data_IF_636078542335
#
_entry.id   IF_636078542335
#
_cell.length_a   1.000
_cell.length_b   1.000
_cell.length_c   1.000
_cell.angle_alpha   90.00
_cell.angle_beta   90.00
_cell.angle_gamma   90.00
#
_symmetry.space_group_name_H-M   'P 1'
#
loop_
_entity.id
_entity.type
_entity.pdbx_description
1 polymer ?
#
# COMPACT_ATOMS: atom_id res chain seq x y z
N UNK A 1 48.50 10.28 -17.34
CA UNK A 1 47.69 9.10 -16.84
C UNK A 1 46.25 9.26 -16.82
N UNK A 2 45.87 8.85 -17.87
CA UNK A 2 44.33 8.75 -17.50
C UNK A 2 43.38 8.41 -16.88
N UNK A 3 42.59 9.01 -16.31
CA UNK A 3 41.32 8.10 -15.21
C UNK A 3 41.00 7.24 -15.62
N UNK A 4 41.08 5.95 -15.23
CA UNK A 4 40.42 4.10 -15.22
C UNK A 4 39.00 4.48 -15.77
N UNK A 5 38.28 4.23 -16.40
CA UNK A 5 37.18 4.30 -16.53
C UNK A 5 36.25 3.97 -15.30
N UNK A 6 34.98 4.28 -15.22
CA UNK A 6 34.64 4.03 -13.82
C UNK A 6 34.22 2.45 -14.12
N UNK A 7 34.45 1.37 -13.63
CA UNK A 7 33.58 0.34 -13.77
C UNK A 7 32.72 -0.08 -13.38
N UNK A 8 31.91 -0.60 -14.56
CA UNK A 8 30.34 -0.75 -14.42
C UNK A 8 29.36 -0.93 -13.37
N UNK A 9 29.65 -1.52 -12.07
CA UNK A 9 29.45 -2.24 -11.35
C UNK A 9 29.26 -1.07 -9.95
N UNK A 10 30.15 -0.18 -10.12
CA UNK A 10 30.06 0.80 -9.15
C UNK A 10 28.90 2.04 -9.53
N UNK A 11 28.60 2.10 -10.72
CA UNK A 11 27.16 2.85 -10.92
C UNK A 11 26.22 2.38 -10.62
N UNK A 12 25.94 1.06 -11.18
CA UNK A 12 24.77 0.22 -10.39
C UNK A 12 24.43 0.25 -9.15
N UNK A 13 25.07 -0.04 -8.04
CA UNK A 13 24.96 0.35 -6.46
C UNK A 13 24.81 1.58 -6.49
N UNK A 14 25.34 2.62 -6.27
CA UNK A 14 25.10 4.31 -6.60
C UNK A 14 23.57 4.67 -6.34
N UNK A 15 23.52 4.08 -8.08
CA UNK A 15 22.02 4.27 -8.31
C UNK A 15 20.75 3.54 -7.55
N UNK A 16 21.19 2.27 -7.10
CA UNK A 16 20.15 1.57 -6.38
C UNK A 16 19.65 1.93 -4.61
N UNK A 17 21.32 2.57 -4.52
CA UNK A 17 21.34 3.25 -2.93
C UNK A 17 20.83 4.64 -2.81
N UNK A 18 20.97 5.46 -4.10
CA UNK A 18 19.85 6.78 -4.45
C UNK A 18 18.36 6.49 -4.36
N UNK A 19 18.13 5.70 -5.26
CA UNK A 19 16.29 5.19 -5.26
C UNK A 19 15.66 4.64 -4.16
N UNK A 20 16.59 4.10 -2.84
CA UNK A 20 15.70 3.56 -1.60
C UNK A 20 15.65 5.11 -0.83
N UNK A 21 17.12 5.87 -0.45
CA UNK A 21 16.70 7.37 0.13
C UNK A 21 16.19 7.54 -0.39
N UNK A 22 15.31 7.98 -2.00
CA UNK A 22 14.69 8.89 -1.66
C UNK A 22 13.16 8.26 -1.87
N UNK A 23 12.57 6.91 -1.76
CA UNK A 23 11.43 6.47 -1.13
C UNK A 23 11.14 6.77 0.27
N UNK A 24 12.45 6.12 0.99
CA UNK A 24 12.38 6.79 2.78
C UNK A 24 11.97 8.21 2.99
N UNK A 25 12.47 8.61 2.32
CA UNK A 25 12.45 10.19 2.56
C UNK A 25 10.56 10.59 2.33
N UNK A 26 10.52 9.82 1.06
CA UNK A 26 9.21 10.08 0.15
C UNK A 26 8.07 10.05 1.22
N UNK A 27 8.06 8.60 2.04
CA UNK A 27 7.41 8.06 3.01
C UNK A 27 7.18 8.79 3.70
N UNK A 28 8.06 9.01 4.69
CA UNK A 28 8.39 10.10 5.93
C UNK A 28 7.62 11.55 5.35
N UNK A 29 7.81 11.95 4.13
CA UNK A 29 7.45 13.34 4.59
C UNK A 29 5.38 13.13 4.59
N UNK A 30 5.03 12.45 3.37
CA UNK A 30 3.84 12.14 3.25
C UNK A 30 3.02 11.57 4.56
N UNK A 31 3.92 10.51 5.76
CA UNK A 31 3.29 10.51 7.01
C UNK A 31 3.30 11.78 7.96
N UNK A 32 4.37 13.08 7.88
CA UNK A 32 4.10 13.95 8.46
C UNK A 32 3.46 14.82 7.82
N UNK A 33 2.88 14.89 6.53
CA UNK A 33 1.78 16.16 6.16
C UNK A 33 0.61 15.60 6.56
N UNK A 34 0.25 13.97 6.63
CA UNK A 34 -0.85 13.46 6.88
C UNK A 34 -1.34 13.61 8.16
N UNK A 35 -0.03 13.43 9.26
CA UNK A 35 -0.44 13.79 10.61
C UNK A 35 -0.50 15.11 11.08
N UNK A 36 0.08 16.23 10.11
CA UNK A 36 -0.18 17.51 10.56
C UNK A 36 -1.57 17.94 10.16
N UNK A 37 -2.22 17.84 8.94
CA UNK A 37 -3.67 18.11 8.25
C UNK A 37 -4.70 17.04 9.17
N UNK A 38 -4.38 15.99 9.96
CA UNK A 38 -4.95 15.34 11.07
C UNK A 38 -5.40 16.33 11.73
N UNK A 39 -4.04 16.48 12.77
CA UNK A 39 -4.29 17.41 14.00
C UNK A 39 -4.65 18.87 13.53
N UNK A 40 -4.45 19.61 12.42
CA UNK A 40 -5.20 21.12 12.35
C UNK A 40 -6.28 20.80 11.74
N UNK A 41 -6.80 19.96 11.18
CA UNK A 41 -8.35 19.70 10.71
C UNK A 41 -9.12 19.12 12.03
N UNK A 42 -8.50 18.56 13.09
CA UNK A 42 -9.43 18.05 14.09
C UNK A 42 -9.69 19.52 15.44
N UNK A 43 -8.48 20.39 15.33
CA UNK A 43 -9.01 21.71 15.85
C UNK A 43 -10.90 22.71 15.63
N UNK A 44 -11.13 21.83 14.38
CA UNK A 44 -12.12 22.23 13.59
C UNK A 44 -13.41 21.73 13.43
N UNK A 45 -13.12 20.36 13.24
CA UNK A 45 -13.87 19.12 12.23
C UNK A 45 -13.75 18.25 13.69
N UNK A 46 -14.66 17.27 13.32
CA UNK A 46 -15.03 16.04 14.13
C UNK A 46 -13.58 15.45 13.44
N UNK A 47 -12.98 14.75 14.75
CA UNK A 47 -12.30 13.56 14.51
C UNK A 47 -12.15 13.26 13.08
N UNK A 48 -12.81 11.72 13.02
CA UNK A 48 -13.00 11.36 11.52
C UNK A 48 -12.97 12.05 10.91
N UNK A 49 -13.46 13.03 10.14
CA UNK A 49 -13.21 14.02 8.80
C UNK A 49 -11.96 14.35 9.41
N UNK A 50 -11.62 14.81 9.96
CA UNK A 50 -10.10 14.97 9.95
C UNK A 50 -8.92 14.23 9.55
N UNK A 51 -9.19 12.81 10.34
CA UNK A 51 -8.49 11.61 9.99
C UNK A 51 -8.85 11.21 8.52
N UNK A 52 -9.57 11.51 8.07
CA UNK A 52 -10.34 10.67 6.52
C UNK A 52 -9.23 12.02 5.55
N UNK A 53 -8.93 13.31 6.10
CA UNK A 53 -8.73 14.44 5.50
C UNK A 53 -7.00 14.12 5.21
N UNK A 54 -6.73 13.51 6.47
CA UNK A 54 -5.12 13.83 6.76
C UNK A 54 -5.01 12.50 5.95
N UNK A 55 -5.83 10.77 5.55
CA UNK A 55 -5.06 9.75 5.38
C UNK A 55 -5.03 10.07 3.64
N UNK A 56 -6.34 11.06 3.07
CA UNK A 56 -6.27 11.32 1.73
C UNK A 56 -4.93 11.78 1.55
N UNK A 57 -4.67 13.20 2.14
CA UNK A 57 -3.00 14.13 1.70
C UNK A 57 -2.39 13.08 1.83
N UNK A 58 -2.28 12.08 2.78
CA UNK A 58 -0.88 11.52 3.31
C UNK A 58 -1.08 10.29 1.88
N UNK A 59 -2.28 9.78 1.26
CA UNK A 59 -2.03 8.48 0.43
C UNK A 59 -1.90 9.47 -1.12
N UNK A 60 -1.88 11.07 -1.08
CA UNK A 60 -1.94 12.19 -2.12
C UNK A 60 -0.52 12.03 -2.54
N UNK A 61 0.53 12.57 -1.48
CA UNK A 61 1.79 12.45 -1.28
C UNK A 61 2.80 11.04 -1.54
N UNK A 62 2.42 10.19 -1.00
CA UNK A 62 2.83 8.49 -1.88
C UNK A 62 2.57 8.26 -2.32
N UNK A 63 1.33 8.71 -3.18
CA UNK A 63 1.37 8.21 -4.55
C UNK A 63 2.06 9.16 -5.58
N UNK A 64 2.67 10.55 -5.27
CA UNK A 64 3.33 11.54 -6.08
C UNK A 64 5.11 11.43 -5.86
N UNK A 65 5.55 11.00 -4.33
CA UNK A 65 6.88 10.92 -4.58
C UNK A 65 7.52 9.17 -4.63
N UNK A 66 6.51 8.07 -3.42
CA UNK A 66 7.05 6.72 -3.77
C UNK A 66 5.89 5.61 -3.60
N UNK A 67 5.04 5.71 -4.11
CA UNK A 67 4.60 4.76 -4.87
C UNK A 67 4.22 3.04 -4.03
N UNK A 68 5.89 2.79 -4.19
CA UNK A 68 6.03 1.48 -3.67
C UNK A 68 5.56 1.53 -2.10
N UNK A 69 5.39 2.51 -1.66
CA UNK A 69 5.46 2.77 0.07
C UNK A 69 4.07 2.82 0.86
N UNK A 70 2.85 2.50 0.05
CA UNK A 70 1.93 2.92 0.37
C UNK A 70 1.61 2.20 2.20
N UNK A 71 2.03 0.80 2.31
CA UNK A 71 1.39 -0.17 3.14
C UNK A 71 2.01 0.24 4.39
N UNK A 72 3.27 0.69 4.37
CA UNK A 72 4.34 1.23 5.21
C UNK A 72 3.89 2.98 5.94
N UNK A 73 3.27 3.47 4.89
CA UNK A 73 2.90 4.80 4.95
C UNK A 73 1.68 4.82 5.87
N UNK A 74 0.83 4.09 5.19
CA UNK A 74 -0.81 3.79 5.91
C UNK A 74 -0.58 3.01 7.64
N UNK A 75 0.33 2.74 7.60
CA UNK A 75 1.30 1.75 9.47
C UNK A 75 1.69 2.94 9.48
N UNK A 76 2.53 3.36 9.61
CA UNK A 76 3.56 4.61 10.43
C UNK A 76 2.37 5.68 10.42
N UNK A 77 1.10 6.27 9.49
CA UNK A 77 -0.08 6.98 9.81
C UNK A 77 -0.59 6.47 11.24
N UNK A 78 -0.95 5.15 11.20
CA UNK A 78 -2.04 4.50 11.89
C UNK A 78 -1.21 5.23 14.05
N UNK A 79 -0.27 4.39 13.58
CA UNK A 79 0.59 4.22 14.62
C UNK A 79 0.65 5.81 15.21
N UNK A 80 1.07 6.58 14.65
CA UNK A 80 1.31 7.87 14.68
C UNK A 80 0.32 8.91 15.30
N UNK A 81 -0.81 8.62 14.71
CA UNK A 81 -2.51 9.05 15.31
C UNK A 81 -2.81 7.90 16.55
N UNK A 82 -2.34 7.03 16.39
CA UNK A 82 -2.45 5.79 18.24
C UNK A 82 -1.56 6.94 18.87
N UNK A 83 0.13 7.36 18.91
CA UNK A 83 0.64 8.33 19.69
C UNK A 83 -0.23 9.53 20.04
N UNK A 84 -0.48 10.21 18.88
CA UNK A 84 -0.92 11.29 19.03
C UNK A 84 -2.25 11.70 19.29
N UNK A 85 -3.13 11.11 19.62
CA UNK A 85 -3.70 10.54 20.37
C UNK A 85 -3.95 10.87 22.08
N UNK A 86 -2.82 10.39 22.49
CA UNK A 86 -2.01 10.59 23.72
C UNK A 86 -2.29 12.10 24.17
N UNK A 87 -1.78 13.18 22.78
CA UNK A 87 -1.47 14.76 22.86
C UNK A 87 -3.09 15.26 23.44
N UNK A 88 -2.84 16.48 24.32
CA UNK A 88 -3.94 17.00 24.87
C UNK A 88 -4.78 18.18 23.80
N UNK A 89 -4.31 17.72 22.25
CA UNK A 89 -5.40 18.14 21.40
C UNK A 89 -5.94 17.08 21.25
N UNK A 90 -5.70 16.19 20.76
CA UNK A 90 -6.70 15.23 20.17
C UNK A 90 -7.19 13.99 21.27
N UNK A 91 -6.88 14.06 22.94
CA UNK A 91 -7.17 13.43 23.57
C UNK A 91 -8.63 14.12 24.29
N UNK A 92 -8.87 15.32 24.06
CA UNK A 92 -10.34 16.06 24.38
C UNK A 92 -11.62 15.05 22.95
N UNK A 93 -11.37 14.69 22.21
CA UNK A 93 -12.15 14.03 21.26
C UNK A 93 -11.89 12.49 21.19
N UNK A 94 -10.41 11.91 21.19
CA UNK A 94 -10.45 10.46 21.50
C UNK A 94 -10.96 9.91 22.69
N UNK A 95 -11.46 9.08 22.90
CA UNK A 95 -12.36 8.03 23.72
C UNK A 95 -10.86 7.17 24.12
N UNK A 96 -10.90 6.77 25.64
CA UNK A 96 -9.52 5.89 26.16
C UNK A 96 -9.55 4.31 25.11
N UNK A 97 -10.77 4.12 24.59
CA UNK A 97 -10.89 3.23 23.52
C UNK A 97 -10.34 2.96 22.24
N UNK A 98 -11.07 4.25 21.89
CA UNK A 98 -10.86 4.66 20.73
C UNK A 98 -9.06 4.62 20.14
N UNK A 99 -8.46 5.03 21.77
CA UNK A 99 -6.92 5.53 21.49
C UNK A 99 -6.26 4.00 21.77
N UNK A 100 -7.03 3.27 22.21
CA UNK A 100 -6.42 1.96 22.56
C UNK A 100 -6.31 0.99 21.02
N UNK A 101 -7.23 1.03 20.47
CA UNK A 101 -7.66 0.87 19.38
C UNK A 101 -6.52 1.21 17.97
N UNK A 102 -6.28 2.16 18.16
CA UNK A 102 -5.77 3.09 17.04
C UNK A 102 -4.09 2.47 17.28
N UNK A 103 -3.36 2.35 18.41
CA UNK A 103 -2.67 1.96 18.76
C UNK A 103 -2.33 0.65 18.45
N UNK A 104 -3.39 -0.47 18.70
CA UNK A 104 -3.34 -1.99 18.81
C UNK A 104 -3.00 -2.17 17.17
N UNK A 105 -3.77 -1.32 16.89
CA UNK A 105 -4.22 -1.69 14.92
C UNK A 105 -3.39 -1.59 14.53
N UNK A 106 -2.55 -0.04 14.90
CA UNK A 106 -1.61 0.46 13.94
C UNK A 106 0.19 -0.43 13.94
N UNK A 107 0.24 -1.17 15.46
CA UNK A 107 1.06 -1.93 16.13
C UNK A 107 1.07 -3.42 15.16
N UNK A 108 -0.28 -3.86 14.82
CA UNK A 108 -0.28 -5.20 14.59
C UNK A 108 -0.22 -5.21 12.51
N UNK A 109 -0.52 -3.82 12.36
CA UNK A 109 -0.58 -3.46 10.60
C UNK A 109 0.78 -3.19 10.57
N UNK A 110 1.74 -2.86 11.80
CA UNK A 110 3.34 -2.65 11.37
C UNK A 110 3.75 -4.28 11.25
N UNK A 111 3.42 -4.89 12.30
CA UNK A 111 3.91 -6.26 12.91
C UNK A 111 3.85 -6.95 11.65
N UNK A 112 2.51 -6.96 10.81
CA UNK A 112 2.13 -7.89 9.38
C UNK A 112 3.01 -7.42 8.68
N UNK A 113 3.50 -5.97 8.51
CA UNK A 113 4.33 -5.62 7.24
C UNK A 113 5.64 -5.81 7.11
N UNK A 114 6.19 -6.06 8.67
CA UNK A 114 7.87 -6.65 8.94
C UNK A 114 7.75 -7.64 8.89
N UNK A 115 6.94 -8.69 8.81
CA UNK A 115 6.57 -10.25 8.81
C UNK A 115 6.43 -10.81 7.38
N UNK A 116 5.60 -9.78 6.41
CA UNK A 116 5.57 -9.72 5.09
C UNK A 116 6.89 -9.93 4.44
N UNK A 117 7.70 -8.81 4.96
CA UNK A 117 8.70 -8.35 4.26
C UNK A 117 10.14 -9.34 4.91
N UNK A 118 9.63 -9.86 6.10
CA UNK A 118 10.86 -10.80 6.63
C UNK A 118 10.76 -12.21 5.66
N UNK A 119 9.20 -12.66 5.60
CA UNK A 119 8.85 -13.98 4.85
C UNK A 119 9.61 -13.52 3.28
N UNK A 120 9.61 -12.68 2.87
CA UNK A 120 10.33 -12.27 1.88
C UNK A 120 11.80 -12.36 1.33
N UNK A 121 12.67 -11.66 2.67
CA UNK A 121 14.19 -12.12 2.95
C UNK A 121 14.28 -13.73 2.48
N UNK A 122 13.85 -14.15 4.17
CA UNK A 122 13.74 -15.85 3.80
C UNK A 122 13.38 -16.46 2.63
N UNK A 123 12.58 -16.28 1.94
CA UNK A 123 12.12 -17.36 1.01
C UNK A 123 13.01 -16.87 -0.16
N UNK A 124 13.51 -15.59 -0.49
CA UNK A 124 14.61 -15.27 -1.47
C UNK A 124 15.99 -15.81 -0.99
N UNK A 125 16.07 -16.03 0.20
CA UNK A 125 17.52 -16.44 0.55
C UNK A 125 17.87 -18.06 0.65
N UNK A 126 16.32 -18.77 0.91
CA UNK A 126 16.23 -19.60 0.34
C UNK A 126 16.07 -20.67 -0.99
N UNK A 127 15.32 -19.33 -1.75
CA UNK A 127 15.17 -19.75 -3.47
C UNK A 127 16.50 -19.55 -3.79
N UNK A 128 17.67 -18.12 -3.82
CA UNK A 128 19.20 -18.46 -4.10
C UNK A 128 20.25 -19.56 -4.32
N UNK A 129 19.54 -20.53 -2.85
CA UNK A 129 20.03 -21.78 -2.47
C UNK A 129 19.95 -22.63 -3.46
N UNK A 130 18.46 -23.03 -4.04
CA UNK A 130 17.53 -24.26 -4.49
C UNK A 130 17.46 -24.29 -5.96
N UNK A 131 16.68 -23.21 -6.12
CA UNK A 131 16.40 -22.55 -7.96
C UNK A 131 17.20 -22.12 -8.32
N UNK A 132 17.33 -22.56 -9.55
CA UNK A 132 18.14 -21.63 -10.83
C UNK A 132 17.19 -20.22 -11.24
N UNK A 133 18.05 -18.99 -11.12
CA UNK A 133 16.97 -17.74 -11.59
C UNK A 133 16.14 -17.44 -11.87
N UNK A 134 16.08 -17.89 -13.56
CA UNK A 134 14.55 -17.68 -14.06
C UNK A 134 13.24 -18.35 -13.91
N UNK A 135 13.34 -19.79 -13.42
CA UNK A 135 12.18 -20.55 -13.12
C UNK A 135 11.18 -19.98 -11.30
N UNK A 136 12.29 -19.12 -10.79
CA UNK A 136 12.45 -19.05 -9.42
C UNK A 136 11.68 -16.87 -9.42
N UNK A 137 11.72 -16.74 -10.61
CA UNK A 137 10.77 -15.60 -10.59
C UNK A 137 9.32 -15.50 -10.86
N UNK A 138 8.77 -16.39 -11.49
CA UNK A 138 7.44 -16.26 -12.38
C UNK A 138 6.73 -17.43 -10.48
N UNK A 139 7.56 -18.37 -9.96
CA UNK A 139 6.47 -19.08 -9.30
C UNK A 139 6.47 -18.32 -7.98
N UNK A 140 7.42 -17.22 -8.10
CA UNK A 140 7.22 -16.16 -7.07
C UNK A 140 6.17 -15.28 -6.90
N UNK A 141 6.63 -14.95 -8.25
CA UNK A 141 4.96 -13.73 -7.92
C UNK A 141 3.56 -14.51 -8.22
N UNK A 142 3.82 -15.71 -8.69
CA UNK A 142 3.00 -16.62 -8.34
C UNK A 142 2.09 -17.16 -7.05
N UNK A 143 2.77 -17.32 -6.33
CA UNK A 143 3.22 -17.96 -4.66
C UNK A 143 2.82 -16.61 -3.56
N UNK A 144 3.37 -15.51 -4.33
CA UNK A 144 3.20 -14.17 -3.09
C UNK A 144 1.57 -13.53 -3.70
N UNK A 145 1.20 -13.85 -4.78
CA UNK A 145 -0.72 -13.49 -5.28
C UNK A 145 -1.34 -14.57 -4.37
N UNK A 146 -0.94 -15.77 -4.63
CA UNK A 146 -1.86 -16.52 -3.75
C UNK A 146 -1.62 -17.05 -2.87
N UNK A 147 -0.82 -16.35 -1.79
CA UNK A 147 -0.78 -16.49 -0.37
C UNK A 147 -1.64 -14.92 -0.25
N UNK A 148 -1.42 -13.72 -1.23
CA UNK A 148 -2.06 -12.55 -1.08
C UNK A 148 -3.52 -12.60 -1.19
N UNK A 149 -3.97 -13.53 -2.21
CA UNK A 149 -5.25 -13.73 -2.43
C UNK A 149 -6.14 -14.84 -1.36
N UNK A 150 -5.31 -16.00 -0.60
CA UNK A 150 -5.70 -16.40 0.24
C UNK A 150 -5.74 -15.73 1.99
N UNK A 151 -4.79 -15.21 1.83
CA UNK A 151 -5.26 -13.90 3.19
C UNK A 151 -6.13 -12.68 3.04
N UNK A 152 -6.28 -12.47 1.74
CA UNK A 152 -6.98 -11.66 1.27
C UNK A 152 -8.71 -11.94 1.23
N UNK A 153 -8.93 -13.62 1.23
CA UNK A 153 -9.48 -13.96 1.04
C UNK A 153 -10.58 -14.26 2.70
N UNK A 154 -8.99 -14.86 3.41
CA UNK A 154 -9.62 -14.92 4.93
C UNK A 154 -9.95 -13.45 5.52
N UNK A 155 -9.21 -12.72 4.95
CA UNK A 155 -9.49 -11.13 5.51
C UNK A 155 -10.70 -10.88 4.93
N UNK A 156 -11.38 -11.22 3.82
CA UNK A 156 -12.96 -10.74 3.12
C UNK A 156 -13.92 -11.94 4.22
N UNK A 157 -13.47 -12.77 4.28
CA UNK A 157 -14.09 -13.66 5.34
C UNK A 157 -14.82 -13.71 6.66
N UNK A 158 -13.32 -12.91 7.12
CA UNK A 158 -13.66 -12.22 8.61
C UNK A 158 -14.28 -10.47 8.36
N UNK A 159 -14.00 -10.04 7.17
CA UNK A 159 -14.86 -8.65 6.70
C UNK A 159 -16.14 -9.19 6.61
N UNK A 160 -16.87 -10.67 5.67
CA UNK A 160 -17.74 -10.62 5.34
C UNK A 160 -18.26 -11.53 6.77
N UNK A 161 -17.84 -11.66 7.71
CA UNK A 161 -18.52 -11.86 9.08
C UNK A 161 -18.57 -10.64 9.88
N UNK A 162 -17.59 -10.25 9.62
CA UNK A 162 -18.17 -9.02 10.40
C UNK A 162 -19.07 -7.52 9.65
N UNK A 163 -18.88 -7.79 8.50
CA UNK A 163 -20.02 -7.03 7.40
C UNK A 163 -21.17 -7.41 7.54
N UNK A 164 -21.54 -8.96 7.94
CA UNK A 164 -22.54 -9.28 7.96
C UNK A 164 -23.29 -9.07 9.65
N UNK A 165 -22.48 -8.95 10.26
CA UNK A 165 -22.36 -8.29 11.88
C UNK A 165 -22.60 -6.66 11.18
N UNK A 166 -22.14 -6.10 10.42
CA UNK A 166 -21.93 -4.71 10.35
C UNK A 166 -23.30 -4.26 9.54
N UNK A 167 -23.89 -4.90 8.50
CA UNK A 167 -25.09 -4.72 7.50
C UNK A 167 -26.27 -4.94 9.26
N UNK A 168 -26.33 -5.56 10.04
CA UNK A 168 -26.73 -6.04 11.42
C UNK A 168 -27.25 -4.28 12.07
N UNK A 169 -25.67 -3.91 12.01
CA UNK A 169 -25.11 -2.29 12.71
C UNK A 169 -25.51 -0.86 11.63
N UNK A 170 -25.51 -1.49 10.38
CA UNK A 170 -25.56 -0.79 9.16
C UNK A 170 -27.28 0.12 8.96
N UNK A 171 -27.76 -1.07 9.04
CA UNK A 171 -29.39 -0.68 9.66
C UNK A 171 -29.20 -0.52 10.69
N UNK A 172 -28.80 -0.76 11.59
CA UNK A 172 -29.03 0.45 12.95
C UNK A 172 -27.93 1.50 13.02
N UNK A 173 -27.47 1.63 12.06
CA UNK A 173 -26.86 3.25 12.40
C UNK A 173 -26.63 4.38 11.35
N UNK A 174 -27.84 4.60 10.49
CA UNK A 174 -28.65 5.61 9.78
C UNK A 174 -29.60 5.98 10.90
N UNK A 175 -30.26 4.21 11.58
CA UNK A 175 -31.40 4.57 12.44
C UNK A 175 -30.52 5.13 13.88
N UNK A 176 -29.41 4.68 14.16
CA UNK A 176 -28.81 5.08 15.35
C UNK A 176 -28.43 6.83 15.02
N UNK A 177 -27.89 7.43 14.04
CA UNK A 177 -27.88 9.03 13.78
C UNK A 177 -29.16 9.49 13.88
N UNK A 178 -30.32 9.05 13.67
CA UNK A 178 -32.05 9.55 13.52
C UNK A 178 -32.06 9.08 14.96
N UNK A 179 -31.85 8.47 15.52
CA UNK A 179 -31.91 8.54 17.11
C UNK A 179 -31.02 9.58 17.65
N UNK A 180 -29.77 9.81 17.54
CA UNK A 180 -28.87 10.38 18.42
C UNK A 180 -29.11 11.87 18.38
N UNK A 181 -30.06 12.35 17.06
CA UNK A 181 -30.29 13.57 16.94
C UNK A 181 -31.64 13.88 17.90
N UNK A 182 -32.65 12.67 17.71
CA UNK A 182 -33.27 12.47 18.43
C UNK A 182 -33.62 12.90 20.24
N UNK A 183 -32.92 12.14 20.33
CA UNK A 183 -32.09 11.47 21.83
C UNK A 183 -30.70 12.74 22.34
N UNK A 184 -30.56 13.85 21.29
CA UNK A 184 -29.95 15.17 22.55
C UNK A 184 -30.76 16.09 23.90
N UNK A 185 -32.18 14.55 24.11
CA UNK A 185 -32.80 15.46 25.45
C UNK A 185 -32.21 14.37 25.72
N UNK A 186 -31.62 12.88 25.78
CA UNK A 186 -31.48 11.85 27.27
C UNK A 186 -29.73 12.39 27.63
N UNK A 187 -29.37 12.44 28.64
CA UNK A 187 -28.41 13.12 29.47
C UNK A 187 -27.66 11.44 29.72
N UNK A 188 -27.60 10.49 29.30
CA UNK A 188 -26.86 9.42 30.11
C UNK A 188 -26.15 8.12 29.23
N UNK A 189 -24.90 8.15 29.45
CA UNK A 189 -24.25 6.98 28.79
C UNK A 189 -24.18 6.11 27.32
N UNK A 190 -24.82 6.52 26.66
CA UNK A 190 -24.79 5.56 25.33
C UNK A 190 -24.17 6.74 24.24
N UNK A 191 -23.65 7.58 24.37
CA UNK A 191 -22.88 7.93 23.14
C UNK A 191 -21.75 7.78 23.31
N UNK A 192 -20.59 7.67 23.62
CA UNK A 192 -19.54 7.11 23.59
C UNK A 192 -19.53 5.50 23.05
N UNK A 193 -20.32 4.62 22.97
CA UNK A 193 -20.12 3.34 22.07
C UNK A 193 -20.65 3.45 20.39
N UNK A 194 -21.54 4.08 20.30
CA UNK A 194 -21.70 4.76 18.78
C UNK A 194 -20.58 5.44 17.98
N UNK A 195 -19.87 6.05 18.63
CA UNK A 195 -18.28 6.61 17.95
C UNK A 195 -17.41 5.85 17.95
N UNK A 196 -17.10 4.86 18.81
CA UNK A 196 -16.39 4.05 19.16
C UNK A 196 -16.66 2.87 17.76
N UNK A 197 -17.39 2.56 17.13
CA UNK A 197 -17.51 1.87 16.42
C UNK A 197 -17.40 2.52 15.05
N UNK A 198 -18.07 3.67 15.00
CA UNK A 198 -17.99 4.30 13.40
C UNK A 198 -16.15 4.60 13.05
N UNK A 199 -15.56 4.64 13.99
CA UNK A 199 -13.83 4.95 14.39
C UNK A 199 -13.64 3.44 14.05
N UNK A 200 -13.57 2.61 14.31
CA UNK A 200 -13.34 1.32 14.31
C UNK A 200 -13.40 1.03 12.73
N UNK A 201 -14.85 0.80 12.25
CA UNK A 201 -15.07 0.85 10.69
C UNK A 201 -14.36 1.50 9.65
N UNK A 202 -14.46 2.99 10.15
CA UNK A 202 -13.28 4.00 9.41
C UNK A 202 -11.94 3.18 9.36
N UNK A 203 -11.27 3.25 10.38
CA UNK A 203 -9.70 2.75 10.22
C UNK A 203 -9.47 1.72 9.81
N UNK A 204 -10.15 0.94 9.84
CA UNK A 204 -10.44 -0.66 8.86
C UNK A 204 -10.57 -0.40 7.29
N UNK A 205 -11.34 0.56 6.78
CA UNK A 205 -11.29 0.88 6.13
C UNK A 205 -10.73 1.85 5.30
N UNK A 206 -9.79 2.53 6.11
CA UNK A 206 -8.50 2.77 6.03
C UNK A 206 -7.59 2.60 5.42
N UNK A 207 -7.28 1.22 6.46
CA UNK A 207 -6.61 0.13 6.17
C UNK A 207 -6.76 -0.74 4.82
N UNK A 208 -7.73 -1.42 4.13
CA UNK A 208 -7.79 -1.70 3.41
C UNK A 208 -7.61 -1.50 2.13
N UNK A 209 -8.03 0.72 2.03
CA UNK A 209 -8.20 1.05 0.89
C UNK A 209 -6.17 1.42 0.72
N UNK A 210 -5.55 1.69 1.40
CA UNK A 210 -4.04 1.56 1.05
C UNK A 210 -3.92 0.44 1.03
N UNK A 211 -4.30 -1.06 1.55
CA UNK A 211 -4.01 -1.97 0.98
C UNK A 211 -4.04 -2.48 -0.20
N UNK A 212 -5.29 -1.93 -0.62
CA UNK A 212 -6.07 -2.42 -2.36
C UNK A 212 -4.80 -1.18 -3.57
N UNK A 213 -4.40 0.13 -2.80
CA UNK A 213 -3.73 1.08 -3.26
C UNK A 213 -2.38 0.56 -4.01
N UNK A 214 -1.80 -0.59 -2.86
CA UNK A 214 -0.54 -1.27 -2.73
C UNK A 214 -0.44 -2.02 -3.93
N UNK A 215 -1.79 -3.21 -4.21
CA UNK A 215 -1.94 -4.46 -4.95
C UNK A 215 -2.29 -3.23 -6.15
N UNK A 216 -2.99 -2.76 -6.50
CA UNK A 216 -3.23 -1.86 -8.06
C UNK A 216 -2.32 -1.30 -8.32
N UNK A 217 -1.15 -0.48 -7.84
CA UNK A 217 0.49 -0.09 -8.18
C UNK A 217 1.16 -1.62 -8.50
N UNK A 218 1.12 -2.80 -7.98
CA UNK A 218 1.63 -4.03 -8.08
C UNK A 218 1.37 -4.45 -9.41
N UNK A 219 -0.26 -4.77 -9.41
CA UNK A 219 -0.53 -4.73 -10.51
C UNK A 219 -0.18 -4.18 -12.33
N UNK A 220 -0.33 -2.76 -11.99
CA UNK A 220 0.06 -2.11 -12.84
C UNK A 220 1.31 -1.83 -13.46
N UNK A 221 2.43 -2.33 -12.11
CA UNK A 221 3.32 -2.53 -12.72
C UNK A 221 3.76 -3.94 -13.52
N UNK A 222 3.20 -5.10 -13.22
CA UNK A 222 3.23 -5.85 -13.86
C UNK A 222 2.45 -6.48 -14.90
N UNK A 223 1.62 -5.23 -15.46
CA UNK A 223 1.12 -4.79 -16.79
C UNK A 223 2.24 -4.31 -17.92
N UNK A 224 2.61 -3.07 -17.18
CA UNK A 224 3.54 -2.30 -17.80
C UNK A 224 4.78 -3.54 -18.21
N UNK A 225 5.49 -3.99 -17.13
CA UNK A 225 6.30 -5.19 -17.86
C UNK A 225 6.16 -6.16 -18.79
N UNK A 226 4.80 -6.75 -18.91
CA UNK A 226 4.47 -7.69 -19.81
C UNK A 226 4.04 -7.30 -21.05
N UNK A 227 3.77 -5.49 -21.76
CA UNK A 227 3.72 -5.04 -22.08
C UNK A 227 5.00 -4.45 -22.79
N UNK A 228 5.95 -4.32 -22.29
CA UNK A 228 7.38 -3.87 -22.59
C UNK A 228 8.31 -5.13 -23.42
N UNK A 229 7.79 -6.32 -22.85
CA UNK A 229 8.76 -7.74 -23.31
C UNK A 229 7.75 -8.49 -24.77
N UNK A 230 6.61 -8.02 -24.50
CA UNK A 230 5.82 -8.28 -26.12
C UNK A 230 6.63 -7.30 -27.01
N UNK A 231 6.28 -5.78 -26.97
CA UNK A 231 6.73 -4.92 -27.72
C UNK A 231 8.15 -5.29 -28.11
N UNK A 232 8.91 -5.63 -27.24
CA UNK A 232 10.62 -6.17 -27.25
C UNK A 232 10.74 -7.23 -28.15
N UNK A 233 9.70 -8.47 -27.93
CA UNK A 233 9.46 -9.27 -28.76
C UNK A 233 9.50 -9.06 -30.07
N UNK A 234 8.11 -8.42 -30.44
CA UNK A 234 7.83 -7.93 -31.85
C UNK A 234 8.74 -7.25 -32.54
N UNK A 235 9.47 -6.34 -31.84
CA UNK A 235 10.88 -5.53 -32.56
C UNK A 235 11.89 -6.37 -33.33
N UNK A 236 11.77 -7.62 -31.88
CA UNK A 236 13.13 -8.75 -32.60
C UNK A 236 12.86 -9.39 -33.69
N UNK A 237 11.92 -9.97 -33.47
CA UNK A 237 11.20 -11.12 -34.43
C UNK A 237 11.11 -9.93 -36.24
N UNK A 238 10.67 -8.63 -36.33
CA UNK A 238 10.70 -7.62 -37.17
C UNK A 238 11.82 -7.45 -37.74
N UNK A 239 12.83 -7.27 -37.12
CA UNK A 239 14.45 -7.20 -37.38
C UNK A 239 15.07 -8.06 -37.66
N UNK A 240 14.34 -9.33 -37.16
CA UNK A 240 15.10 -11.02 -37.75
C UNK A 240 13.82 -10.78 -39.09
N UNK A 241 12.98 -10.63 -39.55
CA UNK A 241 12.40 -10.62 -40.84
C UNK A 241 12.94 -10.00 -41.87
N UNK A 242 13.01 -8.36 -41.36
CA UNK A 242 13.70 -7.23 -42.17
C UNK A 242 15.41 -7.76 -42.67
N UNK A 243 16.14 -8.61 -41.98
CA UNK A 243 17.42 -9.03 -41.74
C UNK A 243 17.21 -9.87 -43.10
N UNK A 244 16.73 -11.01 -42.81
CA UNK A 244 16.50 -12.15 -43.80
C UNK A 244 15.87 -11.59 -45.05
N UNK A 245 14.84 -10.67 -45.03
CA UNK A 245 14.45 -10.02 -46.63
C UNK A 245 15.74 -9.24 -47.17
N UNK A 246 16.10 -8.55 -46.01
CA UNK A 246 17.83 -8.11 -46.84
C UNK A 246 18.83 -9.13 -47.44
N UNK A 247 18.77 -10.16 -46.54
CA UNK A 247 19.58 -11.53 -47.10
C UNK A 247 19.25 -12.55 -48.50
N UNK A 248 17.79 -12.18 -48.84
CA UNK A 248 16.98 -13.01 -50.11
C UNK A 248 17.53 -11.37 -51.06
N UNK A 249 17.38 -10.41 -50.31
CA UNK A 249 17.52 -9.36 -52.03
C UNK A 249 18.62 -9.40 -52.21
N UNK A 250 20.00 -9.66 -51.78
CA UNK A 250 21.09 -9.81 -51.91
C UNK A 250 21.94 -11.04 -52.49
N UNK A 251 20.88 -12.24 -52.76
CA UNK A 251 21.41 -13.76 -53.52
C UNK A 251 21.24 -12.73 -54.91
N UNK A 252 22.46 -12.77 -55.73
CA UNK A 252 22.76 -12.73 -56.54
C UNK A 252 21.86 -13.76 -57.73
N UNK A 253 20.85 -13.06 -58.63
CA UNK A 253 20.64 -13.55 -59.72
C UNK A 253 21.33 -14.48 -60.67
N UNK A 254 22.00 -15.34 -60.20
CA UNK A 254 23.06 -16.06 -60.88
C UNK A 254 22.07 -17.67 -61.95
N UNK A 255 21.92 -16.06 -62.82
CA UNK A 255 21.61 -17.22 -64.24
C UNK A 255 21.04 -16.78 -65.09
N UNK A 256 22.19 -16.03 -65.87
CA UNK A 256 22.03 -16.03 -67.90
C UNK A 256 22.90 -15.60 -67.75
#
# INVERSE_FOLDING_TARGET
MAPKPPTEATSSKEARESRIRSTHTGALLAIGVGLVVTVLFALVVPLVMAMFSGAFLAALVVRRRAPSSYGLTGSLYLVGLGVLSYTPVLSTQATGLTRLILLVVGILYLAFLTLKSGVKIVLRNIGQRYFSTDTLSELWDVGVSSWSIIYIVWNAFQLLERVIRSIAISILGPGSMITNILVVGSRNGFRGWVFDVSLIIFVVCVMLSFHTLATWHSAAKLKRSLTTDTEGAHSSVQLQVESMKNRISQRPTEDE
#
